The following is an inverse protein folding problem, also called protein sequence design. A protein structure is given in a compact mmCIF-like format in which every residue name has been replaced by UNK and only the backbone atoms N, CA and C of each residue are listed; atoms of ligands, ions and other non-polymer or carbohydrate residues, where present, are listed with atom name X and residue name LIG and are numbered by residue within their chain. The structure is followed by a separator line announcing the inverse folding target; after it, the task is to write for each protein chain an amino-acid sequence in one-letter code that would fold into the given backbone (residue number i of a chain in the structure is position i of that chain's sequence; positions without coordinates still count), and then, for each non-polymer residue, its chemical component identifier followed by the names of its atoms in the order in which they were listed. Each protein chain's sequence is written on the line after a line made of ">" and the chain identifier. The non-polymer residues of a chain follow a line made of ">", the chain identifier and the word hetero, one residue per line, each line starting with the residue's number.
data_IF_075978295145
#
_entry.id   IF_075978295145
#
_cell.length_a   1.000
_cell.length_b   1.000
_cell.length_c   1.000
_cell.angle_alpha   90.00
_cell.angle_beta   90.00
_cell.angle_gamma   90.00
#
_symmetry.space_group_name_H-M   'P 1'
#
loop_
_entity.id
_entity.type
_entity.pdbx_description
1 polymer ?
#
# COMPACT_ATOMS: atom_id res chain seq x y z
N UNK A 1 13.15 -13.09 -8.92
CA UNK A 1 13.13 -11.80 -9.82
C UNK A 1 13.80 -10.90 -9.23
N UNK A 2 14.96 -9.49 -10.19
CA UNK A 2 15.26 -8.47 -9.40
C UNK A 2 14.27 -7.21 -8.79
N UNK A 3 13.43 -8.07 -7.98
CA UNK A 3 12.14 -7.15 -7.14
C UNK A 3 12.08 -7.80 -6.24
N UNK A 4 12.37 -7.07 -5.16
CA UNK A 4 11.68 -7.36 -3.35
C UNK A 4 10.32 -6.65 -3.45
N UNK A 5 9.98 -7.20 -2.07
CA UNK A 5 8.72 -6.59 -2.02
C UNK A 5 9.04 -6.70 -0.60
N UNK A 6 7.87 -5.40 -0.29
CA UNK A 6 8.31 -4.64 0.74
C UNK A 6 6.80 -4.62 1.34
N UNK A 7 6.41 -5.14 2.36
CA UNK A 7 5.10 -5.55 2.74
C UNK A 7 5.24 -4.90 4.14
N UNK A 8 3.79 -4.47 4.50
CA UNK A 8 3.54 -4.36 5.65
C UNK A 8 2.11 -5.08 6.31
N UNK A 9 1.65 -5.30 7.11
CA UNK A 9 1.17 -6.57 7.87
C UNK A 9 0.43 -6.47 9.32
N UNK A 10 -0.53 -5.75 9.46
CA UNK A 10 -1.68 -6.14 10.39
C UNK A 10 -2.86 -6.64 10.64
N UNK A 11 -2.90 -7.88 11.04
CA UNK A 11 -4.11 -8.77 11.36
C UNK A 11 -4.48 -9.56 12.24
N UNK A 12 -5.11 -8.78 13.51
CA UNK A 12 -5.12 -9.87 14.49
C UNK A 12 -5.98 -10.88 14.40
N UNK A 13 -6.96 -10.99 13.57
CA UNK A 13 -7.73 -11.87 13.87
C UNK A 13 -7.13 -13.09 13.28
N UNK A 14 -5.96 -12.83 12.03
CA UNK A 14 -5.81 -14.21 11.27
C UNK A 14 -6.67 -14.15 9.95
N UNK A 15 -7.32 -12.97 9.68
CA UNK A 15 -8.70 -13.46 8.50
C UNK A 15 -7.63 -13.37 6.76
N UNK A 16 -6.42 -13.28 7.07
CA UNK A 16 -5.80 -13.47 5.46
C UNK A 16 -4.93 -14.82 5.49
N UNK A 17 -4.92 -15.90 6.29
CA UNK A 17 -4.65 -16.73 6.15
C UNK A 17 -5.20 -17.57 5.29
N UNK A 18 -6.63 -17.92 4.88
CA UNK A 18 -6.76 -18.31 3.59
C UNK A 18 -6.80 -18.31 2.67
N UNK A 19 -6.35 -17.30 2.33
CA UNK A 19 -5.98 -16.17 1.40
C UNK A 19 -4.61 -16.42 0.87
N UNK A 20 -3.94 -16.34 1.97
CA UNK A 20 -2.07 -16.47 2.22
C UNK A 20 -1.95 -18.02 1.02
N UNK A 21 -2.85 -18.73 2.07
CA UNK A 21 -2.70 -20.56 1.81
C UNK A 21 -2.60 -20.70 0.53
N UNK A 22 -3.85 -20.34 -0.44
CA UNK A 22 -4.17 -20.25 -1.85
C UNK A 22 -2.84 -19.45 -2.97
N UNK A 23 -2.68 -18.16 -2.12
CA UNK A 23 -1.82 -17.19 -3.14
C UNK A 23 -0.57 -17.32 -3.30
N UNK A 24 0.18 -17.99 -1.98
CA UNK A 24 1.54 -18.16 -1.82
C UNK A 24 2.17 -18.82 -3.04
N UNK A 25 1.53 -20.07 -2.98
CA UNK A 25 2.58 -21.27 -3.82
C UNK A 25 2.36 -20.44 -5.80
N UNK A 26 2.04 -19.42 -5.84
CA UNK A 26 2.24 -18.77 -7.68
C UNK A 26 3.17 -17.10 -6.95
N UNK A 27 2.67 -16.67 -5.82
CA UNK A 27 3.62 -15.86 -5.69
C UNK A 27 4.91 -16.09 -5.56
N UNK A 28 5.37 -16.66 -4.61
CA UNK A 28 7.24 -17.53 -4.61
C UNK A 28 7.40 -17.69 -6.03
N UNK A 29 6.37 -18.12 -6.28
CA UNK A 29 7.38 -18.60 -8.01
C UNK A 29 7.70 -17.60 -8.75
N UNK A 30 7.24 -16.52 -8.70
CA UNK A 30 7.89 -15.27 -8.70
C UNK A 30 8.60 -14.26 -8.18
N UNK A 31 8.37 -14.20 -7.15
CA UNK A 31 8.93 -12.96 -6.00
C UNK A 31 9.79 -14.20 -5.23
N UNK A 32 10.92 -13.96 -5.18
CA UNK A 32 11.51 -15.15 -4.48
C UNK A 32 12.43 -13.65 -2.88
N UNK A 33 12.18 -12.82 -2.94
CA UNK A 33 12.81 -12.02 -1.80
C UNK A 33 10.95 -11.55 -1.55
N UNK A 34 10.93 -11.62 -0.28
CA UNK A 34 10.13 -10.71 0.31
C UNK A 34 10.38 -10.53 1.71
N UNK A 35 9.91 -8.71 2.13
CA UNK A 35 10.22 -8.45 3.35
C UNK A 35 8.84 -7.98 3.82
N UNK A 36 8.31 -8.17 5.35
CA UNK A 36 7.08 -7.95 5.64
C UNK A 36 7.35 -7.46 7.16
N UNK A 37 7.11 -6.32 7.22
CA UNK A 37 7.02 -5.23 8.50
C UNK A 37 5.65 -5.77 9.35
N UNK A 38 5.71 -6.63 10.39
CA UNK A 38 4.63 -7.05 10.98
C UNK A 38 4.28 -6.55 12.23
N UNK A 39 2.93 -5.84 12.39
CA UNK A 39 2.53 -5.45 13.61
C UNK A 39 2.42 -6.55 14.72
N UNK A 40 2.39 -5.88 16.45
CA UNK A 40 2.38 -6.95 17.61
C UNK A 40 1.72 -7.50 17.52
N UNK A 41 0.46 -6.82 16.96
CA UNK A 41 -0.85 -7.66 17.08
C UNK A 41 -1.51 -8.59 16.60
N UNK A 42 -0.31 -9.27 15.60
CA UNK A 42 -0.69 -10.06 14.27
C UNK A 42 -0.78 -11.57 14.50
N UNK A 43 -1.73 -12.11 14.61
CA UNK A 43 -1.77 -13.35 14.97
C UNK A 43 -0.56 -14.81 14.44
N UNK A 44 -0.85 -15.25 15.74
CA UNK A 44 0.20 -16.52 15.63
C UNK A 44 0.41 -16.93 15.31
N UNK A 45 -0.66 -17.62 14.01
CA UNK A 45 -0.93 -18.96 13.05
C UNK A 45 -0.11 -17.80 11.56
N UNK A 46 -0.31 -16.68 11.55
CA UNK A 46 0.00 -16.00 10.50
C UNK A 46 1.56 -15.85 9.69
N UNK A 47 1.65 -15.53 11.52
CA UNK A 47 3.38 -15.59 11.84
C UNK A 47 3.84 -16.85 11.50
N UNK A 48 3.75 -17.56 12.05
CA UNK A 48 3.97 -19.49 11.73
C UNK A 48 4.02 -19.30 10.51
N UNK A 49 3.25 -19.28 9.57
CA UNK A 49 2.72 -19.39 8.13
C UNK A 49 3.84 -19.23 7.38
N UNK A 50 4.37 -16.72 7.76
CA UNK A 50 5.33 -16.32 6.99
C UNK A 50 6.80 -16.68 7.20
N UNK A 51 7.05 -17.39 8.18
CA UNK A 51 8.25 -17.79 8.89
C UNK A 51 8.56 -19.06 8.11
N UNK A 52 7.49 -19.94 7.99
CA UNK A 52 7.32 -21.25 7.09
C UNK A 52 8.13 -21.02 5.93
N UNK A 53 7.64 -20.08 5.27
CA UNK A 53 7.59 -19.65 4.20
C UNK A 53 8.82 -18.87 3.49
N UNK A 54 9.74 -18.81 4.82
CA UNK A 54 11.21 -18.08 4.82
C UNK A 54 11.02 -16.79 4.16
N UNK A 55 9.75 -16.13 4.55
CA UNK A 55 9.90 -14.21 4.49
C UNK A 55 10.44 -13.37 6.06
N UNK A 56 11.11 -12.57 5.30
CA UNK A 56 12.11 -11.62 5.99
C UNK A 56 11.20 -11.11 7.05
N UNK A 57 11.16 -11.53 8.50
CA UNK A 57 10.52 -10.48 9.02
C UNK A 57 10.96 -9.78 10.00
N UNK A 58 10.28 -8.24 9.56
CA UNK A 58 10.76 -7.39 10.99
C UNK A 58 9.47 -7.43 12.05
N UNK A 59 9.59 -7.02 13.12
CA UNK A 59 8.57 -6.44 13.79
C UNK A 59 8.51 -5.24 14.71
N UNK A 60 7.19 -4.86 14.75
CA UNK A 60 7.26 -3.46 15.50
C UNK A 60 7.84 -3.72 17.39
N UNK A 61 8.02 -1.97 17.90
CA UNK A 61 8.82 -2.69 19.23
C UNK A 61 7.40 -2.26 19.56
N UNK A 62 7.45 -2.73 21.14
CA UNK A 62 6.36 -2.58 21.60
C UNK A 62 6.29 -1.02 22.45
N UNK A 63 7.72 -0.33 22.18
CA UNK A 63 7.72 1.13 22.86
C UNK A 63 7.32 1.85 21.88
N UNK A 64 6.51 2.13 21.03
CA UNK A 64 7.01 2.86 19.74
C UNK A 64 5.44 2.79 19.45
N UNK A 65 4.81 4.76 19.48
CA UNK A 65 3.56 4.97 19.12
C UNK A 65 3.59 4.37 17.78
N UNK A 66 2.71 3.12 17.39
CA UNK A 66 2.31 2.76 15.97
C UNK A 66 1.71 3.68 15.13
N UNK A 67 2.32 4.13 13.94
CA UNK A 67 2.01 5.30 13.09
C UNK A 67 2.55 4.55 11.83
N UNK A 68 1.60 4.93 11.01
CA UNK A 68 1.63 4.34 9.87
C UNK A 68 2.75 4.28 8.52
N UNK A 69 3.25 5.53 8.48
CA UNK A 69 4.47 5.70 7.79
C UNK A 69 5.51 5.71 8.51
N UNK A 70 5.77 5.44 9.71
CA UNK A 70 7.08 4.94 10.02
C UNK A 70 6.85 3.16 9.84
N UNK A 71 5.90 2.79 10.03
CA UNK A 71 5.73 1.15 9.69
C UNK A 71 6.03 1.16 8.37
N UNK A 72 5.77 1.66 7.39
CA UNK A 72 6.25 1.47 6.04
C UNK A 72 7.09 2.34 5.53
N UNK A 73 7.64 2.47 6.32
CA UNK A 73 9.14 2.96 6.46
C UNK A 73 10.23 1.73 6.74
N UNK A 74 9.89 1.40 7.57
CA UNK A 74 10.77 -0.15 8.32
C UNK A 74 10.68 -0.74 7.09
N UNK A 75 9.27 -0.97 6.93
CA UNK A 75 9.17 -2.08 5.72
C UNK A 75 9.81 -1.97 4.47
N UNK A 76 10.38 -1.05 4.15
CA UNK A 76 11.77 0.06 3.35
C UNK A 76 12.68 -0.81 3.58
N UNK A 77 12.56 -0.09 4.91
CA UNK A 77 14.60 -0.23 5.76
C UNK A 77 14.77 -1.93 5.32
N UNK A 78 13.69 -2.46 5.91
CA UNK A 78 14.09 -4.40 5.75
C UNK A 78 14.29 -4.43 4.30
N UNK A 79 12.89 -4.87 3.61
CA UNK A 79 13.35 -4.80 2.01
C UNK A 79 14.57 -4.26 1.76
N UNK A 80 15.54 -3.76 2.02
CA UNK A 80 16.60 -2.76 1.49
C UNK A 80 17.38 -4.21 1.98
N UNK A 81 17.39 -4.88 3.13
CA UNK A 81 18.31 -6.07 3.92
C UNK A 81 18.68 -7.37 2.27
N UNK A 82 17.29 -7.35 1.58
CA UNK A 82 16.95 -8.85 0.62
C UNK A 82 18.01 -8.32 -0.95
N UNK A 83 18.98 -7.42 -0.69
CA UNK A 83 20.09 -7.12 -1.64
C UNK A 83 19.55 -6.90 -2.80
N UNK A 84 18.19 -6.38 -3.65
CA UNK A 84 17.23 -5.98 -4.78
C UNK A 84 17.47 -5.12 -5.25
N UNK A 85 17.63 -4.58 -6.64
CA UNK A 85 17.83 -3.12 -7.08
C UNK A 85 16.71 -2.39 -7.17
N UNK A 86 15.71 -3.28 -6.90
CA UNK A 86 14.03 -2.65 -6.94
C UNK A 86 13.13 -3.23 -6.11
N UNK A 87 11.74 -2.54 -5.53
CA UNK A 87 11.11 -2.95 -4.70
C UNK A 87 9.61 -2.84 -4.91
N UNK A 88 8.91 -3.18 -4.82
CA UNK A 88 7.61 -3.03 -4.67
C UNK A 88 6.62 -2.86 -2.92
N UNK A 89 6.22 -1.94 -3.02
CA UNK A 89 5.39 -1.39 -1.58
C UNK A 89 4.07 -1.40 -2.07
N UNK A 90 3.69 -2.23 -1.35
CA UNK A 90 2.23 -2.52 -1.00
C UNK A 90 1.74 -3.12 0.33
N UNK A 91 0.64 -2.98 0.82
CA UNK A 91 0.02 -3.12 2.26
C UNK A 91 -0.07 -5.49 1.76
N UNK A 92 0.26 -6.03 2.99
CA UNK A 92 -0.07 -7.25 2.56
C UNK A 92 -1.45 -7.88 1.97
N UNK A 93 -2.70 -7.46 2.49
CA UNK A 93 -3.62 -7.94 1.79
C UNK A 93 -4.30 -7.54 0.44
N UNK A 94 -4.07 -5.94 0.21
CA UNK A 94 -3.72 -5.62 -1.13
C UNK A 94 -3.07 -6.14 -2.02
N UNK A 95 -1.83 -6.92 -1.76
CA UNK A 95 -0.94 -7.36 -2.49
C UNK A 95 -1.46 -8.87 -2.70
N UNK A 96 -1.74 -9.53 -1.57
CA UNK A 96 -2.77 -10.94 -1.80
C UNK A 96 -3.69 -10.65 -2.84
N UNK A 97 -4.58 -9.66 -2.61
CA UNK A 97 -5.96 -9.56 -3.82
C UNK A 97 -5.23 -8.76 -5.24
N UNK A 98 -4.31 -8.43 -5.32
CA UNK A 98 -3.95 -8.12 -6.69
C UNK A 98 -3.50 -9.75 -6.70
N UNK A 99 -2.56 -10.47 -6.68
CA UNK A 99 -1.90 -11.43 -7.05
C UNK A 99 -2.95 -12.67 -7.08
N UNK A 100 -3.99 -12.57 -6.52
CA UNK A 100 -5.03 -13.13 -6.85
C UNK A 100 -5.88 -13.55 -7.91
N UNK A 101 -6.64 -12.12 -8.20
CA UNK A 101 -7.41 -11.73 -8.78
C UNK A 101 -6.47 -11.00 -10.14
N UNK A 102 -5.00 -10.55 -10.19
CA UNK A 102 -4.56 -9.95 -11.67
C UNK A 102 -3.19 -10.48 -11.34
N UNK A 103 -2.74 -11.58 -11.33
CA UNK A 103 -1.69 -11.95 -10.97
C UNK A 103 -0.60 -11.63 -12.37
N UNK A 104 -0.82 -11.51 -13.53
CA UNK A 104 0.20 -11.29 -14.68
C UNK A 104 0.42 -9.79 -14.90
N UNK A 105 -0.46 -8.68 -14.07
CA UNK A 105 -0.54 -7.18 -14.03
C UNK A 105 0.44 -7.27 -12.39
N UNK A 106 0.75 -7.86 -11.77
CA UNK A 106 1.34 -7.84 -11.04
C UNK A 106 2.76 -7.82 -11.23
N UNK A 107 2.74 -9.00 -12.07
CA UNK A 107 4.58 -9.54 -12.52
C UNK A 107 5.13 -8.57 -14.12
N UNK A 108 3.65 -8.39 -14.65
CA UNK A 108 4.13 -7.15 -15.27
C UNK A 108 4.73 -5.60 -15.07
N UNK A 109 4.02 -5.40 -13.94
CA UNK A 109 4.22 -3.83 -13.39
C UNK A 109 5.70 -4.53 -12.75
N UNK A 110 5.98 -5.32 -11.92
CA UNK A 110 7.62 -5.60 -11.73
C UNK A 110 8.42 -5.31 -12.30
N UNK A 111 7.94 -5.81 -13.37
CA UNK A 111 8.85 -5.68 -14.49
C UNK A 111 9.26 -4.27 -15.23
N UNK A 112 8.22 -3.27 -15.17
CA UNK A 112 8.15 -1.95 -15.81
C UNK A 112 8.50 -0.73 -14.67
N UNK A 113 8.68 -1.01 -13.47
CA UNK A 113 8.73 -0.27 -12.16
C UNK A 113 10.17 -0.15 -12.35
N UNK A 114 10.81 -1.04 -13.35
CA UNK A 114 12.84 -1.36 -13.09
C UNK A 114 13.03 -0.01 -14.32
N UNK A 115 12.18 1.08 -14.48
CA UNK A 115 12.52 1.69 -15.72
C UNK A 115 12.69 2.95 -14.98
N UNK A 116 12.33 3.36 -13.41
CA UNK A 116 12.04 4.21 -12.67
C UNK A 116 12.51 4.64 -11.15
N UNK A 117 12.96 5.63 -11.00
CA UNK A 117 13.44 5.28 -9.60
C UNK A 117 12.28 5.00 -8.70
N UNK A 118 10.56 5.73 -9.03
CA UNK A 118 9.96 5.74 -8.11
C UNK A 118 8.43 6.04 -9.08
N UNK A 119 7.92 4.92 -8.61
CA UNK A 119 6.50 4.86 -9.70
C UNK A 119 5.54 4.59 -8.66
N UNK A 120 4.50 5.66 -8.67
CA UNK A 120 3.20 5.21 -8.05
C UNK A 120 2.70 4.99 -8.25
N UNK A 121 1.44 3.49 -7.95
CA UNK A 121 1.07 2.38 -8.59
C UNK A 121 -0.72 2.70 -8.21
N UNK A 122 -1.28 3.28 -9.13
CA UNK A 122 -2.44 4.06 -9.00
C UNK A 122 -3.77 2.88 -9.46
N UNK A 123 -4.66 3.46 -9.11
CA UNK A 123 -6.09 2.61 -9.82
C UNK A 123 -6.31 2.52 -11.06
N UNK A 124 -6.93 2.22 -11.92
CA UNK A 124 -7.63 2.73 -13.16
C UNK A 124 -9.24 2.96 -12.44
N UNK A 125 -9.30 3.98 -13.65
CA UNK A 125 -10.93 4.55 -13.04
C UNK A 125 -11.96 3.68 -12.67
N UNK A 126 -11.97 2.17 -13.26
CA UNK A 126 -12.58 1.10 -13.05
C UNK A 126 -12.47 0.50 -11.72
N UNK A 127 -11.00 0.04 -11.47
CA UNK A 127 -10.41 -0.01 -10.14
C UNK A 127 -10.88 0.96 -8.91
N UNK A 128 -10.75 1.90 -8.88
CA UNK A 128 -10.81 2.84 -8.12
C UNK A 128 -12.87 2.87 -8.16
N UNK A 129 -13.62 2.40 -9.13
CA UNK A 129 -14.88 3.08 -8.60
C UNK A 129 -15.05 1.34 -8.16
N UNK A 130 -14.55 0.57 -7.73
CA UNK A 130 -15.10 -0.58 -6.74
C UNK A 130 -15.19 -0.24 -5.42
N UNK A 131 -14.66 0.70 -5.09
CA UNK A 131 -14.43 1.54 -3.51
C UNK A 131 -15.86 1.94 -3.12
N UNK A 132 -16.17 2.03 -2.04
CA UNK A 132 -17.15 2.30 -1.25
C UNK A 132 -16.91 4.08 -1.33
N UNK A 133 -17.77 4.68 -2.09
CA UNK A 133 -18.34 6.45 -2.32
C UNK A 133 -17.10 6.84 -1.16
N UNK A 134 -17.79 6.75 0.25
CA UNK A 134 -16.64 7.28 1.42
C UNK A 134 -15.31 7.29 1.08
N UNK A 135 -14.92 6.39 0.50
CA UNK A 135 -13.40 6.42 0.02
C UNK A 135 -12.64 7.26 -1.05
N UNK A 136 -13.86 6.78 -2.40
CA UNK A 136 -13.67 7.56 -3.57
C UNK A 136 -13.80 9.10 -3.30
N UNK A 137 -14.56 9.43 -3.04
CA UNK A 137 -15.05 10.89 -2.75
C UNK A 137 -13.99 11.78 -1.35
N UNK A 138 -13.42 10.90 -0.81
CA UNK A 138 -12.32 11.62 0.27
C UNK A 138 -10.82 11.63 -0.45
N UNK A 139 -10.60 10.40 -1.11
CA UNK A 139 -9.45 10.33 -2.16
C UNK A 139 -9.56 11.08 -3.39
N UNK A 140 -10.63 11.38 -3.92
CA UNK A 140 -10.70 12.57 -5.52
C UNK A 140 -9.75 13.58 -4.69
N UNK A 141 -10.79 13.97 -3.49
CA UNK A 141 -9.88 15.73 -2.79
C UNK A 141 -8.33 15.38 -3.03
N UNK A 142 -8.10 14.17 -2.40
CA UNK A 142 -6.60 14.38 -2.28
C UNK A 142 -6.00 14.17 -3.35
N UNK A 143 -6.28 13.51 -4.56
CA UNK A 143 -5.72 13.36 -5.53
C UNK A 143 -5.74 14.41 -6.61
N UNK A 144 -6.63 15.55 -6.35
CA UNK A 144 -7.22 16.53 -7.16
C UNK A 144 -5.87 17.51 -6.58
N UNK A 145 -5.52 17.89 -5.18
CA UNK A 145 -4.66 18.39 -4.32
C UNK A 145 -3.10 17.98 -4.61
N UNK A 146 -3.11 16.90 -4.59
CA UNK A 146 -1.99 16.46 -5.20
C UNK A 146 -1.01 16.63 -6.52
N UNK A 147 -2.36 16.51 -7.73
CA UNK A 147 -2.10 17.10 -8.94
C UNK A 147 -1.86 19.02 -9.19
N UNK A 148 -2.32 19.59 -8.07
CA UNK A 148 -2.40 21.18 -7.62
C UNK A 148 -0.78 21.41 -7.31
N UNK A 149 -0.12 20.43 -6.81
CA UNK A 149 0.80 20.74 -5.64
C UNK A 149 2.14 20.20 -6.80
N UNK A 150 1.85 18.60 -7.36
CA UNK A 150 2.98 17.70 -7.78
C UNK A 150 3.19 18.52 -9.51
N UNK A 151 2.03 18.80 -9.96
CA UNK A 151 1.77 18.82 -11.68
C UNK A 151 1.10 17.75 -12.18
N UNK A 152 1.33 16.58 -11.67
CA UNK A 152 0.54 15.14 -11.82
C UNK A 152 -0.22 14.74 -11.20
N UNK A 153 -1.03 14.67 -12.19
CA UNK A 153 -2.55 14.08 -12.00
C UNK A 153 -2.92 12.64 -11.72
N UNK A 154 -2.16 11.68 -10.32
CA UNK A 154 -1.79 10.82 -10.03
C UNK A 154 -2.72 10.03 -8.81
N UNK A 155 -3.34 8.79 -9.75
CA UNK A 155 -4.54 8.53 -8.23
C UNK A 155 -2.98 7.79 -6.84
N UNK A 156 -2.79 8.65 -5.94
CA UNK A 156 -1.66 8.26 -4.69
C UNK A 156 -2.63 7.02 -3.91
N UNK A 157 -3.74 7.45 -3.81
CA UNK A 157 -4.27 6.93 -2.39
C UNK A 157 -4.30 5.09 -2.14
N UNK A 158 -3.81 4.42 -3.35
CA UNK A 158 -3.96 2.99 -3.27
C UNK A 158 -2.76 2.75 -1.99
N UNK A 159 -1.50 3.62 -1.82
CA UNK A 159 -0.79 3.36 -1.50
C UNK A 159 0.44 2.31 -2.19
N UNK A 160 0.46 1.89 -2.78
CA UNK A 160 1.42 0.98 -3.51
C UNK A 160 2.41 1.26 -4.18
N UNK A 161 3.72 1.32 -4.64
CA UNK A 161 4.75 1.75 -4.73
C UNK A 161 5.82 1.08 -5.71
N UNK A 162 6.51 1.62 -6.76
CA UNK A 162 7.69 1.40 -7.28
C UNK A 162 8.57 2.00 -6.87
N UNK A 163 9.74 1.09 -6.20
CA UNK A 163 11.25 2.05 -5.88
C UNK A 163 11.88 1.58 -6.55
N UNK A 164 13.44 2.21 -6.94
CA UNK A 164 14.47 1.68 -7.01
C UNK A 164 15.46 1.56 -5.83
N UNK A 165 16.32 0.78 -5.43
CA UNK A 165 17.40 1.19 -4.17
C UNK A 165 17.41 2.61 -3.62
N UNK A 166 17.64 3.13 -4.50
CA UNK A 166 18.18 4.63 -4.29
C UNK A 166 17.26 5.63 -3.58
N UNK A 167 16.19 5.22 -4.41
CA UNK A 167 14.64 5.85 -4.06
C UNK A 167 14.00 5.88 -2.79
N UNK A 168 14.43 4.13 -2.52
CA UNK A 168 14.08 3.84 -0.86
C UNK A 168 14.67 4.11 -0.06
N UNK A 169 16.23 3.93 -0.21
CA UNK A 169 17.13 4.48 0.66
C UNK A 169 16.77 6.06 1.50
N UNK A 170 16.78 6.74 0.44
CA UNK A 170 16.70 8.38 0.35
C UNK A 170 14.95 8.60 1.28
N UNK A 171 14.12 7.83 0.79
CA UNK A 171 12.69 7.99 2.07
C UNK A 171 13.13 7.30 3.17
N UNK A 172 13.91 6.08 3.49
CA UNK A 172 14.41 5.65 4.27
C UNK A 172 14.59 6.94 5.22
N UNK A 173 15.68 7.58 4.84
CA UNK A 173 17.17 8.46 5.16
C UNK A 173 16.33 9.89 5.58
N UNK A 174 15.15 10.81 4.90
CA UNK A 174 15.24 11.56 5.16
C UNK A 174 13.63 11.72 4.98
N UNK A 175 11.99 10.60 5.01
CA UNK A 175 11.02 11.18 5.12
C UNK A 175 10.44 11.06 6.52
N UNK A 176 10.40 12.35 6.77
CA UNK A 176 9.58 12.95 8.55
C UNK A 176 8.33 12.69 8.30
N UNK A 177 7.55 12.04 7.61
CA UNK A 177 6.39 12.03 7.66
C UNK A 177 5.61 10.18 8.05
N UNK A 178 5.36 10.31 9.34
CA UNK A 178 5.44 9.26 10.22
C UNK A 178 3.44 8.74 9.87
N UNK A 179 2.58 9.28 9.38
CA UNK A 179 1.43 9.48 9.21
C UNK A 179 1.20 8.70 7.96
N UNK A 180 -0.25 8.57 7.59
CA UNK A 180 -0.48 8.01 6.09
C UNK A 180 -0.33 9.16 4.86
N UNK A 181 -0.40 10.36 5.11
CA UNK A 181 0.28 11.45 4.51
C UNK A 181 1.31 10.75 3.49
N UNK A 182 2.25 10.04 4.12
CA UNK A 182 2.81 9.18 3.50
C UNK A 182 3.10 9.13 1.75
N UNK A 183 1.31 8.14 1.60
CA UNK A 183 0.99 8.51 0.42
C UNK A 183 1.48 9.49 -0.43
N UNK A 184 0.93 10.59 -0.16
CA UNK A 184 1.65 11.98 -1.17
C UNK A 184 2.91 12.10 -0.90
N UNK A 185 3.66 12.43 0.22
CA UNK A 185 4.85 13.01 0.56
C UNK A 185 5.66 12.26 0.49
N UNK A 186 6.24 10.85 0.22
CA UNK A 186 6.87 10.45 -0.24
C UNK A 186 7.57 10.84 -1.91
N UNK A 187 6.14 10.61 -2.91
CA UNK A 187 6.33 11.16 -4.21
C UNK A 187 6.99 12.89 -4.49
N UNK A 188 6.35 13.44 -3.51
CA UNK A 188 6.76 14.87 -3.73
C UNK A 188 7.93 15.45 -2.94
N UNK A 189 8.56 14.20 -1.82
CA UNK A 189 10.06 14.42 -1.44
C UNK A 189 11.07 14.06 -2.36
N UNK A 190 10.81 12.87 -3.04
CA UNK A 190 11.49 12.83 -4.17
C UNK A 190 11.31 13.57 -5.55
N UNK A 191 10.53 14.58 -5.69
CA UNK A 191 10.22 15.13 -6.79
C UNK A 191 11.12 16.70 -6.35
N UNK A 192 11.22 16.80 -4.89
CA UNK A 192 11.80 17.97 -4.52
C UNK A 192 12.94 17.89 -4.57
N UNK A 193 13.67 17.15 -4.41
CA UNK A 193 15.14 16.27 -4.47
C UNK A 193 15.88 16.39 -5.71
N UNK A 194 14.79 16.68 -7.22
CA UNK A 194 15.10 16.44 -8.08
C UNK A 194 16.12 15.68 -9.17
N UNK A 195 16.18 14.84 -8.60
CA UNK A 195 17.65 13.96 -8.87
C UNK A 195 16.72 11.80 -9.31
N UNK A 196 15.75 12.56 -8.82
CA UNK A 196 14.64 11.00 -9.43
C UNK A 196 13.58 11.27 -10.42
N UNK A 197 13.83 10.06 -11.25
CA UNK A 197 12.77 9.39 -12.25
C UNK A 197 11.70 9.33 -11.72
N UNK A 198 10.34 9.58 -12.16
CA UNK A 198 9.13 9.53 -11.25
C UNK A 198 8.02 8.77 -12.50
N UNK A 199 7.58 8.24 -12.55
CA UNK A 199 6.59 7.95 -13.17
C UNK A 199 5.00 7.18 -12.74
N UNK A 200 4.51 6.94 -13.17
CA UNK A 200 2.60 6.57 -12.76
C UNK A 200 2.61 5.54 -13.66
N UNK A 201 1.67 4.12 -13.02
CA UNK A 201 1.56 3.09 -13.67
C UNK A 201 -0.09 2.91 -12.99
N UNK A 202 -1.24 2.93 -14.01
CA UNK A 202 -2.83 2.65 -13.39
C UNK A 202 -2.50 1.43 -13.52
N UNK A 203 -3.42 0.43 -12.40
CA UNK A 203 -3.62 -0.79 -12.12
C UNK A 203 -4.81 -1.19 -11.81
N UNK A 204 -5.25 -2.56 -12.06
CA UNK A 204 -6.53 -2.76 -11.96
C UNK A 204 -6.86 -3.90 -10.63
N UNK A 205 -5.25 -4.27 -10.13
CA UNK A 205 -5.55 -5.13 -9.11
C UNK A 205 -5.53 -4.55 -7.80
N UNK A 206 -5.31 -3.15 -7.51
CA UNK A 206 -5.79 -2.47 -6.56
C UNK A 206 -7.11 -1.85 -6.19
N UNK A 207 -8.24 -2.97 -6.76
CA UNK A 207 -9.83 -3.19 -6.11
C UNK A 207 -10.19 -3.23 -4.71
N UNK A 208 -11.29 -3.03 -4.40
CA UNK A 208 -11.69 -2.74 -2.71
C UNK A 208 -11.32 -4.05 -2.42
N UNK A 209 -10.06 -4.53 -1.99
CA UNK A 209 -9.71 -5.49 -1.17
C UNK A 209 -10.40 -6.31 0.43
N UNK A 210 -11.03 -5.04 1.19
CA UNK A 210 -11.22 -5.16 2.41
C UNK A 210 -12.49 -6.26 2.47
N UNK A 211 -13.44 -6.34 1.35
CA UNK A 211 -14.08 -7.63 1.30
C UNK A 211 -13.50 -9.12 1.53
N UNK A 212 -12.78 -9.31 1.02
CA UNK A 212 -11.88 -10.53 1.25
C UNK A 212 -11.73 -10.88 2.36
N UNK A 213 -11.29 -9.87 3.26
CA UNK A 213 -11.18 -10.15 5.08
C UNK A 213 -12.57 -10.43 5.65
N UNK A 214 -13.67 -9.87 5.24
CA UNK A 214 -15.17 -10.15 5.93
C UNK A 214 -15.95 -10.62 5.11
N UNK A 215 -15.72 -12.41 4.21
CA UNK A 215 -17.04 -12.99 3.82
C UNK A 215 -18.18 -13.30 4.33
N UNK A 216 -18.03 -13.50 5.48
CA UNK A 216 -19.10 -13.88 6.46
C UNK A 216 -20.06 -12.51 6.70
N UNK A 217 -19.28 -11.29 7.04
CA UNK A 217 -20.08 -10.09 7.18
C UNK A 217 -20.70 -9.55 5.34
N UNK A 218 -20.19 -9.90 4.59
CA UNK A 218 -20.13 -9.59 3.07
C UNK A 218 -21.83 -10.65 2.78
N UNK A 219 -21.63 -11.70 3.11
CA UNK A 219 -22.87 -12.56 3.15
C UNK A 219 -24.42 -11.76 4.01
N UNK A 220 -23.67 -11.86 5.60
CA UNK A 220 -25.02 -11.42 6.10
C UNK A 220 -25.50 -10.06 5.58
N UNK A 221 -24.99 -9.19 4.87
CA UNK A 221 -25.16 -8.24 4.53
C UNK A 221 -26.54 -8.15 2.91
N UNK A 222 -25.87 -8.95 2.39
CA UNK A 222 -26.82 -9.43 1.18
C UNK A 222 -26.03 -9.30 0.38
N UNK A 223 -25.04 -9.07 -0.24
CA UNK A 223 -23.93 -8.87 -0.94
C UNK A 223 -22.65 -8.24 -0.90
N UNK A 224 -21.85 -7.71 -1.59
CA UNK A 224 -20.73 -6.95 -1.55
C UNK A 224 -21.46 -5.46 -1.79
N UNK A 225 -22.64 -5.34 -2.86
CA UNK A 225 -22.72 -4.03 -2.78
C UNK A 225 -23.78 -3.73 -1.49
N UNK A 226 -24.27 -4.16 -0.85
CA UNK A 226 -25.28 -3.77 0.18
C UNK A 226 -24.35 -3.86 1.21
N UNK A 227 -22.75 -4.52 1.24
CA UNK A 227 -22.21 -4.45 2.52
C UNK A 227 -21.80 -3.36 2.09
N UNK A 228 -21.02 -2.56 1.12
CA UNK A 228 -20.41 -1.02 0.65
C UNK A 228 -21.78 0.14 0.99
N UNK A 229 -23.08 -0.16 0.63
CA UNK A 229 -24.12 0.53 0.85
C UNK A 229 -23.87 1.32 2.21
N UNK A 230 -23.89 -0.49 3.45
CA UNK A 230 -23.83 0.51 4.97
C UNK A 230 -22.54 0.74 5.50
N UNK A 231 -21.36 0.67 4.35
CA UNK A 231 -20.39 1.57 5.15
C UNK A 231 -20.35 3.06 4.79
N UNK A 232 -21.04 2.98 3.71
CA UNK A 232 -21.53 4.38 2.88
C UNK A 232 -22.69 5.22 3.86
N UNK A 233 -23.21 4.57 4.75
CA UNK A 233 -24.54 5.22 5.20
C UNK A 233 -24.37 5.53 7.45
N UNK A 234 -22.57 5.15 7.29
CA UNK A 234 -22.20 5.13 8.78
C UNK A 234 -21.47 6.61 8.41
N UNK A 235 -21.98 7.19 9.31
CA UNK A 235 -21.16 8.79 9.46
C UNK A 235 -20.10 8.84 9.93
N UNK A 236 -19.92 7.86 10.97
CA UNK A 236 -18.88 7.21 11.75
C UNK A 236 -17.43 7.06 10.38
N UNK A 237 -18.10 6.36 9.72
CA UNK A 237 -16.93 6.51 8.40
C UNK A 237 -16.58 6.78 7.71
N UNK A 238 -17.13 8.12 7.34
CA UNK A 238 -16.74 9.57 6.53
C UNK A 238 -16.45 10.34 7.42
N UNK A 239 -16.77 10.32 8.95
CA UNK A 239 -15.32 11.62 9.98
C UNK A 239 -13.89 10.98 9.85
N UNK A 240 -13.91 9.89 9.92
CA UNK A 240 -12.92 9.14 10.17
C UNK A 240 -11.91 9.20 8.31
N UNK A 241 -12.60 9.28 7.43
CA UNK A 241 -11.73 9.09 6.26
C UNK A 241 -11.88 11.00 5.94
N UNK A 242 -12.43 11.54 6.00
CA UNK A 242 -12.46 13.37 6.10
C UNK A 242 -11.01 13.62 7.19
N UNK A 243 -10.87 12.66 7.91
CA UNK A 243 -9.59 12.95 9.05
C UNK A 243 -8.17 12.69 8.14
N UNK A 244 -8.32 11.68 7.62
CA UNK A 244 -7.33 10.90 7.25
C UNK A 244 -7.02 11.61 5.80
N UNK A 245 -7.83 12.21 4.91
CA UNK A 245 -7.77 12.87 3.87
C UNK A 245 -7.39 14.52 4.31
N UNK A 246 -7.76 14.88 5.46
CA UNK A 246 -7.17 16.05 5.67
C UNK A 246 -5.60 16.01 6.14
N UNK A 247 -4.88 14.85 6.94
CA UNK A 247 -3.97 14.41 6.90
C UNK A 247 -2.81 14.06 5.91
N UNK A 248 -3.48 13.99 4.48
CA UNK A 248 -2.99 13.38 3.75
C UNK A 248 -2.84 14.90 2.61
N UNK A 249 -3.66 15.72 2.88
CA UNK A 249 -3.60 17.42 2.48
C UNK A 249 -2.41 18.02 3.15
N UNK A 250 -2.41 18.00 4.37
CA UNK A 250 -1.99 18.33 5.34
C UNK A 250 0.00 18.27 5.17
N UNK A 251 -0.10 16.83 4.69
CA UNK A 251 1.13 16.71 4.29
C UNK A 251 2.03 16.83 2.71
N UNK A 252 1.07 17.38 2.05
CA UNK A 252 1.23 18.41 1.01
C UNK A 252 1.52 19.91 1.50
N UNK A 253 1.33 20.47 2.33
CA UNK A 253 1.71 21.99 2.56
C UNK A 253 3.11 21.93 1.89
N UNK A 254 4.22 21.48 3.06
CA UNK A 254 5.37 21.92 3.19
C UNK A 254 6.14 22.25 1.33
N UNK A 255 5.40 21.19 0.34
CA UNK A 255 5.40 20.97 -0.99
C UNK A 255 5.39 22.18 -1.84
N UNK A 256 3.91 22.49 -1.46
CA UNK A 256 3.12 23.73 -1.93
C UNK A 256 4.57 24.71 -2.68
N UNK A 257 4.62 25.36 -3.64
CA UNK A 257 5.12 26.90 -4.37
C UNK A 257 4.92 27.76 -3.83
N UNK A 258 5.73 28.63 -2.82
CA UNK A 258 5.17 29.57 -2.61
C UNK A 258 5.07 30.54 -3.65
#
# INVERSE_FOLDING_TARGET
>A
MDVALALVLHDPSGRLISQLDRTWPGLAAHFDAIAVQVSMQTAAPLLERLTDHGVHLGRESADAATNIGRVRRHALALALQLDRPHLIYCDFDRLLHWFEYHPRELIDVAARIRQHDFTVLGRTPRAFGTHPRLQRDTEAIINHVYARVSGRPWDTGAGARGLSRRAAQTIVAHSVDDTLGNDVSWPLLLQHAGDFTLDYIETEGLEFETADRFPDEVMAAGGLPEWIDQLDDDPAHWAMRLDLARVEVTAMIPFARS
#
